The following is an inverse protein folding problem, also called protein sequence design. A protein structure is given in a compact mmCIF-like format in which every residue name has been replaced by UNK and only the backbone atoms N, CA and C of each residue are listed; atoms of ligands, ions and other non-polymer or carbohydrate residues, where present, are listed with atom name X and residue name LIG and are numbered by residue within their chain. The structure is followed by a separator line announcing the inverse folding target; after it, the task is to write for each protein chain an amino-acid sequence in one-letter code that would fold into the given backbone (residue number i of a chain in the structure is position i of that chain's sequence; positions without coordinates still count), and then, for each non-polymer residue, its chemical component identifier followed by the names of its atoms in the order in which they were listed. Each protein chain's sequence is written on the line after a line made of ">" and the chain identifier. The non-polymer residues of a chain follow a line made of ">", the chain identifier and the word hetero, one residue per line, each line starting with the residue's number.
data_IF_830863595586
#
_entry.id   IF_830863595586
#
_cell.length_a   1.000
_cell.length_b   1.000
_cell.length_c   1.000
_cell.angle_alpha   90.00
_cell.angle_beta   90.00
_cell.angle_gamma   90.00
#
_symmetry.space_group_name_H-M   'P 1'
#
loop_
_entity.id
_entity.type
_entity.pdbx_description
1 polymer ?
#
# COMPACT_ATOMS: atom_id res chain seq x y z
N UNK A 1 -12.05 34.86 48.34
CA UNK A 1 -12.59 34.64 46.98
C UNK A 1 -10.97 34.22 46.01
N UNK A 2 -10.44 35.67 46.28
CA UNK A 2 -8.93 35.33 44.69
C UNK A 2 -8.04 35.10 45.17
N UNK A 3 -7.72 33.97 46.94
CA UNK A 3 -6.75 33.28 47.07
C UNK A 3 -7.16 31.94 46.53
N UNK A 4 -8.52 31.21 46.23
CA UNK A 4 -8.79 30.25 45.88
C UNK A 4 -8.56 30.25 44.23
N UNK A 5 -9.24 31.42 43.84
CA UNK A 5 -8.39 31.81 42.15
C UNK A 5 -7.09 31.42 41.77
N UNK A 6 -6.37 32.06 42.54
CA UNK A 6 -4.90 32.01 42.88
C UNK A 6 -4.01 30.31 42.64
N UNK A 7 -4.97 29.97 43.58
CA UNK A 7 -4.40 28.43 44.20
C UNK A 7 -4.63 27.41 42.87
N UNK A 8 -5.59 27.46 42.68
CA UNK A 8 -6.30 26.76 41.35
C UNK A 8 -5.80 27.04 40.09
N UNK A 9 -5.58 28.13 39.21
CA UNK A 9 -4.60 28.80 38.67
C UNK A 9 -3.20 28.20 38.49
N UNK A 10 -2.32 27.96 39.58
CA UNK A 10 -1.16 27.55 39.91
C UNK A 10 -1.35 26.37 39.85
N UNK A 11 -2.50 25.48 40.35
CA UNK A 11 -2.85 24.06 40.11
C UNK A 11 -2.80 23.90 38.32
N UNK A 12 -3.55 23.94 37.83
CA UNK A 12 -3.50 24.12 36.13
C UNK A 12 -2.91 24.24 35.42
N UNK A 13 -2.19 25.37 36.08
CA UNK A 13 -0.33 25.38 35.37
C UNK A 13 0.37 24.55 35.55
N UNK A 14 0.74 24.32 36.80
CA UNK A 14 2.09 22.88 36.66
C UNK A 14 1.05 21.31 36.39
N UNK A 15 -0.07 21.56 36.18
CA UNK A 15 -0.75 19.81 35.67
C UNK A 15 -0.24 20.24 34.20
N UNK A 16 -0.46 21.16 33.41
CA UNK A 16 -0.13 21.70 31.91
C UNK A 16 1.16 21.25 31.85
N UNK A 17 1.94 22.36 32.36
CA UNK A 17 3.29 21.78 32.13
C UNK A 17 3.95 20.20 32.18
N UNK A 18 3.39 19.24 33.44
CA UNK A 18 3.18 17.91 33.39
C UNK A 18 2.83 17.41 32.30
N UNK A 19 2.41 17.95 31.74
CA UNK A 19 1.59 17.11 30.37
C UNK A 19 2.00 17.64 30.04
N UNK A 20 3.02 19.19 29.11
CA UNK A 20 3.78 19.26 28.09
C UNK A 20 5.17 18.04 28.27
N UNK A 21 5.53 18.25 29.21
CA UNK A 21 6.73 17.28 29.44
C UNK A 21 6.35 15.62 29.31
N UNK A 22 5.19 15.50 29.65
CA UNK A 22 4.95 14.25 29.09
C UNK A 22 5.38 13.74 27.65
N UNK A 23 4.00 15.11 26.81
CA UNK A 23 4.71 14.87 25.35
C UNK A 23 5.86 14.49 24.90
N UNK A 24 7.18 15.60 25.16
CA UNK A 24 8.44 15.77 25.32
C UNK A 24 8.56 14.67 25.43
N UNK A 25 8.55 13.45 26.59
CA UNK A 25 8.93 12.46 26.74
C UNK A 25 8.28 11.32 25.98
N UNK A 26 7.13 11.25 25.16
CA UNK A 26 6.52 10.58 24.43
C UNK A 26 7.36 10.63 23.47
N UNK A 27 7.80 12.01 23.06
CA UNK A 27 8.84 11.94 21.46
C UNK A 27 10.09 12.03 22.00
N UNK A 28 10.86 11.65 23.00
CA UNK A 28 12.13 11.06 22.91
C UNK A 28 11.84 9.18 22.69
N UNK A 29 10.82 9.17 23.10
CA UNK A 29 10.64 7.58 23.46
C UNK A 29 10.45 6.77 22.09
N UNK A 30 9.90 7.67 21.16
CA UNK A 30 9.37 7.17 19.92
C UNK A 30 10.64 8.16 18.59
N UNK A 31 11.24 8.67 19.29
CA UNK A 31 12.41 9.20 17.87
C UNK A 31 12.95 8.24 17.11
N UNK A 32 13.11 6.95 17.28
CA UNK A 32 13.43 6.01 16.01
C UNK A 32 12.28 5.41 15.94
N UNK A 33 11.12 5.60 15.87
CA UNK A 33 9.85 4.58 15.21
C UNK A 33 9.37 5.53 14.07
N UNK A 34 9.68 4.97 12.87
CA UNK A 34 9.23 6.00 11.86
C UNK A 34 7.70 6.56 11.64
N UNK A 35 6.66 5.59 12.09
CA UNK A 35 5.23 5.37 12.38
C UNK A 35 5.05 6.54 13.26
N UNK A 36 5.88 7.19 13.79
CA UNK A 36 5.50 8.10 15.04
C UNK A 36 5.28 9.28 14.62
N UNK A 37 4.42 10.08 14.72
CA UNK A 37 4.45 11.86 14.23
C UNK A 37 4.90 12.32 15.88
N UNK A 38 5.90 13.10 15.31
CA UNK A 38 6.25 14.10 16.23
C UNK A 38 4.53 15.42 16.91
N UNK A 39 4.94 15.32 18.52
CA UNK A 39 3.21 16.22 18.79
C UNK A 39 4.31 17.45 19.36
N UNK A 40 3.53 18.22 19.21
CA UNK A 40 3.80 19.52 20.19
C UNK A 40 2.76 20.34 20.83
N UNK A 41 2.91 20.60 22.04
CA UNK A 41 2.39 21.00 23.59
C UNK A 41 1.71 21.94 23.04
N UNK A 42 0.47 22.03 22.79
CA UNK A 42 -0.18 23.83 22.42
C UNK A 42 -0.86 23.92 23.97
N UNK A 43 -0.49 25.23 24.39
CA UNK A 43 -1.27 26.18 25.97
C UNK A 43 -2.65 26.14 25.02
N UNK A 44 -3.51 25.85 25.98
CA UNK A 44 -4.85 26.84 25.75
C UNK A 44 -5.39 27.69 26.89
N UNK A 45 -5.51 28.47 26.43
CA UNK A 45 -6.10 30.03 27.57
C UNK A 45 -7.20 29.74 27.47
N UNK A 46 -7.65 30.53 29.09
CA UNK A 46 -9.15 30.51 29.69
C UNK A 46 -8.96 32.09 28.98
N UNK A 47 -10.40 32.64 28.36
CA UNK A 47 -11.19 33.54 28.26
C UNK A 47 -10.85 34.66 29.67
N UNK A 48 -11.13 33.80 30.56
CA UNK A 48 -10.96 34.98 32.03
C UNK A 48 -9.91 34.87 32.79
N UNK A 49 -8.77 34.86 32.31
CA UNK A 49 -7.45 34.53 32.47
C UNK A 49 -6.77 33.01 33.10
N UNK A 50 -5.66 33.10 32.54
CA UNK A 50 -4.70 32.09 32.65
C UNK A 50 -4.58 30.97 31.79
N UNK A 51 -4.57 29.56 32.43
CA UNK A 51 -4.42 28.37 31.19
C UNK A 51 -5.50 27.29 31.64
N UNK A 52 -6.17 27.17 30.78
CA UNK A 52 -7.01 26.10 30.91
C UNK A 52 -6.56 24.20 30.58
N UNK A 53 -5.28 24.56 30.11
CA UNK A 53 -4.84 23.14 29.87
C UNK A 53 -3.62 23.14 28.80
N UNK A 54 -3.50 21.77 28.48
CA UNK A 54 -2.51 21.78 27.13
C UNK A 54 -3.00 20.36 26.22
N UNK A 55 -3.08 20.42 25.21
CA UNK A 55 -3.49 20.15 24.09
C UNK A 55 -2.14 19.64 23.43
N UNK A 56 -2.04 18.27 22.52
CA UNK A 56 -1.04 17.53 22.45
C UNK A 56 -1.51 17.94 20.29
N UNK A 57 -0.81 18.37 19.32
CA UNK A 57 -0.96 19.07 18.38
C UNK A 57 -0.15 18.08 17.47
N UNK A 58 -0.24 16.98 16.69
CA UNK A 58 0.58 16.38 15.81
C UNK A 58 1.28 17.68 14.48
N UNK A 59 2.30 17.19 14.00
CA UNK A 59 3.22 18.40 13.62
C UNK A 59 3.56 17.66 12.28
N UNK A 60 2.51 17.47 12.01
CA UNK A 60 2.33 16.93 10.43
C UNK A 60 1.96 17.78 9.43
N UNK A 61 2.60 18.02 7.93
CA UNK A 61 2.03 18.28 6.86
C UNK A 61 1.25 17.24 6.16
N UNK A 62 -0.45 17.55 5.86
CA UNK A 62 -1.27 16.61 4.98
C UNK A 62 -0.90 16.67 3.99
N UNK A 63 -0.33 17.43 3.08
CA UNK A 63 -0.01 18.12 1.26
C UNK A 63 1.01 17.13 1.66
N UNK A 64 2.14 16.47 2.09
CA UNK A 64 3.23 16.01 1.80
C UNK A 64 2.99 15.00 2.18
N UNK A 65 1.82 14.30 2.99
CA UNK A 65 1.83 12.79 3.01
C UNK A 65 0.57 12.71 2.26
N UNK A 66 0.05 13.13 1.41
CA UNK A 66 -0.54 12.69 0.24
C UNK A 66 -0.28 12.70 -0.78
N UNK A 67 1.07 13.65 -1.28
CA UNK A 67 2.17 13.51 -2.01
C UNK A 67 3.37 12.54 -2.27
N UNK A 68 3.51 11.79 -0.88
CA UNK A 68 3.61 10.35 -0.12
C UNK A 68 3.24 9.03 -0.64
N UNK A 69 2.09 9.41 -0.47
CA UNK A 69 1.03 8.48 -0.73
C UNK A 69 0.93 8.18 -2.20
N UNK A 70 0.51 8.98 -2.96
CA UNK A 70 0.21 9.23 -4.22
C UNK A 70 2.11 8.73 -4.96
N UNK A 71 2.92 9.21 -4.49
CA UNK A 71 4.13 8.40 -4.82
C UNK A 71 4.64 7.14 -4.81
N UNK A 72 3.72 6.38 -3.95
CA UNK A 72 4.04 5.36 -3.75
C UNK A 72 3.51 4.55 -4.44
N UNK A 73 2.18 5.18 -4.51
CA UNK A 73 1.12 4.18 -5.96
C UNK A 73 1.35 4.40 -7.43
N UNK A 74 2.30 4.95 -7.08
CA UNK A 74 2.78 5.03 -8.74
C UNK A 74 4.16 4.19 -8.81
N UNK A 75 4.90 4.14 -7.51
CA UNK A 75 5.97 3.53 -7.66
C UNK A 75 5.29 2.05 -7.45
N UNK A 76 4.57 1.83 -7.18
CA UNK A 76 3.95 0.22 -6.75
C UNK A 76 3.34 -0.23 -8.24
N UNK A 77 2.79 0.48 -8.68
CA UNK A 77 2.38 0.26 -10.11
C UNK A 77 3.29 0.31 -11.29
N UNK A 78 4.28 0.73 -11.08
CA UNK A 78 5.62 0.47 -12.19
C UNK A 78 6.16 -0.37 -11.90
N UNK A 79 6.68 -0.75 -10.39
CA UNK A 79 6.93 -1.96 -10.25
C UNK A 79 6.26 -3.37 -10.55
N UNK A 80 4.96 -3.38 -10.56
CA UNK A 80 3.74 -4.39 -10.63
C UNK A 80 4.29 -4.82 -12.27
N UNK A 81 4.34 -3.65 -13.10
CA UNK A 81 4.84 -3.38 -14.36
C UNK A 81 6.07 -4.19 -14.74
N UNK A 82 7.13 -3.63 -13.98
CA UNK A 82 8.02 -4.74 -14.31
C UNK A 82 7.89 -6.07 -13.83
N UNK A 83 7.62 -6.35 -12.69
CA UNK A 83 7.31 -7.82 -11.94
C UNK A 83 6.99 -8.66 -12.95
N UNK A 84 5.88 -8.17 -13.74
CA UNK A 84 5.19 -9.13 -14.75
C UNK A 84 5.45 -9.16 -16.35
N UNK A 85 6.61 -7.69 -16.85
CA UNK A 85 7.49 -7.83 -17.90
C UNK A 85 9.03 -8.91 -18.09
N UNK A 86 9.70 -8.94 -16.97
CA UNK A 86 10.57 -9.89 -16.48
C UNK A 86 10.69 -10.69 -16.83
N UNK A 87 10.00 -11.54 -16.01
CA UNK A 87 10.09 -12.90 -16.62
C UNK A 87 9.86 -13.15 -17.71
N UNK A 88 8.79 -12.62 -19.01
CA UNK A 88 8.79 -12.44 -20.07
C UNK A 88 9.49 -12.50 -21.17
N UNK A 89 10.25 -10.95 -20.65
CA UNK A 89 11.34 -10.90 -21.27
C UNK A 89 12.51 -11.68 -21.23
N UNK A 90 13.25 -12.27 -19.92
CA UNK A 90 14.13 -13.16 -19.60
C UNK A 90 13.78 -14.97 -20.70
N UNK A 91 12.12 -14.85 -20.95
CA UNK A 91 11.81 -15.62 -21.66
C UNK A 91 11.83 -15.95 -23.09
N UNK A 92 11.87 -14.73 -23.55
CA UNK A 92 11.65 -14.09 -25.04
C UNK A 92 13.10 -13.66 -25.23
N UNK A 93 14.18 -13.14 -24.64
CA UNK A 93 15.17 -12.66 -24.44
C UNK A 93 16.25 -13.73 -24.99
N UNK A 94 16.60 -15.17 -24.41
CA UNK A 94 17.07 -15.58 -24.53
C UNK A 94 17.22 -16.43 -25.84
N UNK A 95 18.41 -16.55 -27.05
CA UNK A 95 18.61 -16.32 -28.19
C UNK A 95 18.79 -17.95 -28.56
N UNK A 96 18.72 -18.66 -27.16
CA UNK A 96 19.32 -20.50 -27.17
C UNK A 96 18.18 -20.96 -27.06
N UNK A 97 17.35 -20.38 -26.16
CA UNK A 97 15.87 -21.48 -25.80
C UNK A 97 14.61 -20.81 -26.46
N UNK A 98 14.93 -20.03 -27.47
CA UNK A 98 13.71 -18.71 -28.11
C UNK A 98 12.98 -20.03 -29.30
N UNK A 99 11.65 -19.73 -28.80
CA UNK A 99 11.09 -20.64 -30.26
C UNK A 99 11.05 -20.09 -31.48
N UNK A 100 11.71 -18.31 -31.79
CA UNK A 100 12.29 -17.96 -33.12
C UNK A 100 13.51 -18.58 -33.11
N UNK A 101 14.53 -19.33 -32.64
CA UNK A 101 15.23 -20.35 -32.53
C UNK A 101 15.08 -21.36 -33.24
N UNK A 102 14.19 -22.04 -32.84
CA UNK A 102 13.95 -23.39 -32.58
C UNK A 102 12.84 -23.24 -34.35
N UNK A 103 12.03 -22.17 -34.12
CA UNK A 103 11.68 -21.95 -36.11
C UNK A 103 12.24 -21.65 -37.02
N UNK A 104 13.61 -21.38 -36.60
CA UNK A 104 14.86 -21.15 -37.67
C UNK A 104 15.50 -22.55 -38.10
N UNK A 105 15.52 -23.10 -37.21
CA UNK A 105 16.37 -24.30 -36.97
C UNK A 105 15.37 -25.43 -37.93
N UNK A 106 13.89 -25.33 -37.57
CA UNK A 106 12.92 -26.23 -38.15
C UNK A 106 12.91 -25.93 -39.91
N UNK A 107 12.77 -24.41 -39.91
CA UNK A 107 12.94 -24.08 -41.61
C UNK A 107 14.25 -24.22 -42.57
N UNK A 108 15.46 -24.33 -41.65
CA UNK A 108 16.69 -24.42 -42.35
C UNK A 108 16.77 -26.12 -42.25
N UNK A 109 16.32 -27.02 -41.38
CA UNK A 109 16.24 -28.19 -41.90
C UNK A 109 15.40 -29.05 -43.11
N UNK A 110 13.95 -27.78 -42.97
CA UNK A 110 13.37 -28.49 -44.50
C UNK A 110 14.44 -27.93 -45.87
N UNK A 111 15.00 -26.77 -45.70
CA UNK A 111 15.65 -25.97 -46.77
C UNK A 111 16.91 -27.29 -47.19
N UNK A 112 17.49 -27.48 -46.14
CA UNK A 112 18.28 -28.81 -46.45
C UNK A 112 17.54 -30.14 -46.98
N UNK A 113 16.66 -30.56 -46.35
CA UNK A 113 15.91 -31.86 -46.92
C UNK A 113 15.73 -30.82 -48.55
N UNK A 114 14.89 -30.20 -48.80
CA UNK A 114 15.00 -29.76 -49.83
C UNK A 114 15.90 -29.90 -51.15
N UNK A 115 17.02 -29.31 -50.81
CA UNK A 115 18.49 -29.56 -51.44
C UNK A 115 18.97 -30.77 -51.36
N UNK A 116 18.82 -32.01 -50.86
CA UNK A 116 19.06 -33.24 -50.83
C UNK A 116 17.64 -34.17 -50.71
N UNK A 117 16.77 -34.45 -51.53
CA UNK A 117 15.30 -34.99 -51.25
C UNK A 117 15.26 -36.26 -50.79
N UNK A 118 16.77 -37.38 -51.09
CA UNK A 118 17.07 -38.70 -51.29
C UNK A 118 17.90 -38.65 -49.76
N UNK A 119 18.56 -37.66 -49.22
CA UNK A 119 19.03 -37.96 -47.97
C UNK A 119 17.93 -38.63 -47.10
N UNK A 120 17.93 -39.80 -46.37
CA UNK A 120 17.41 -40.19 -45.22
C UNK A 120 17.69 -39.38 -44.15
N UNK A 121 19.20 -38.93 -43.86
CA UNK A 121 19.42 -38.14 -42.63
C UNK A 121 18.73 -36.80 -42.27
N UNK A 122 18.83 -36.23 -43.84
CA UNK A 122 18.10 -35.15 -43.74
C UNK A 122 16.32 -35.03 -43.11
N UNK A 123 16.04 -36.23 -43.60
CA UNK A 123 14.37 -36.23 -43.54
C UNK A 123 13.98 -36.59 -41.97
N UNK A 124 15.49 -37.15 -41.28
CA UNK A 124 15.30 -37.64 -40.04
C UNK A 124 15.45 -36.23 -39.50
N UNK A 125 16.55 -35.11 -39.59
CA UNK A 125 16.66 -33.75 -39.00
C UNK A 125 14.97 -33.32 -38.60
N UNK A 126 14.42 -33.00 -39.67
CA UNK A 126 13.00 -31.96 -40.18
C UNK A 126 12.03 -32.75 -39.25
N UNK A 127 12.15 -34.26 -38.68
CA UNK A 127 11.33 -34.15 -38.24
C UNK A 127 11.45 -34.53 -36.64
N UNK A 128 13.30 -34.80 -36.14
CA UNK A 128 13.39 -33.99 -35.13
C UNK A 128 13.46 -32.56 -34.74
N UNK A 129 13.44 -31.38 -35.49
CA UNK A 129 13.39 -30.56 -35.34
C UNK A 129 12.14 -29.99 -34.80
N UNK A 130 11.36 -30.44 -35.74
CA UNK A 130 9.54 -30.33 -35.82
C UNK A 130 8.93 -30.94 -34.10
N UNK A 131 9.99 -31.97 -34.22
CA UNK A 131 9.11 -32.69 -32.85
C UNK A 131 9.60 -31.03 -31.51
N UNK A 132 11.19 -31.15 -31.54
CA UNK A 132 11.94 -30.14 -30.46
C UNK A 132 10.87 -28.57 -30.44
N UNK A 133 10.35 -28.07 -32.11
CA UNK A 133 9.69 -27.16 -31.83
C UNK A 133 8.30 -27.41 -31.31
N UNK A 134 7.37 -28.27 -31.66
CA UNK A 134 6.69 -28.83 -30.89
C UNK A 134 6.55 -28.83 -29.10
N UNK A 135 7.68 -29.22 -29.03
CA UNK A 135 8.22 -29.51 -27.73
C UNK A 135 7.92 -28.22 -26.90
N UNK A 136 8.57 -27.11 -27.32
CA UNK A 136 9.13 -25.26 -27.14
C UNK A 136 8.13 -24.95 -27.33
N UNK A 137 7.38 -24.85 -27.91
CA UNK A 137 5.82 -24.23 -27.99
C UNK A 137 4.79 -24.58 -26.85
N UNK A 138 4.75 -26.31 -26.75
CA UNK A 138 4.16 -26.79 -25.38
C UNK A 138 4.80 -26.29 -24.39
N UNK A 139 5.76 -26.02 -24.11
CA UNK A 139 6.67 -25.56 -22.83
C UNK A 139 6.35 -24.26 -22.69
N UNK A 140 5.94 -23.70 -23.66
CA UNK A 140 5.89 -21.86 -23.59
C UNK A 140 4.52 -22.21 -23.26
N UNK A 141 3.79 -22.48 -23.70
CA UNK A 141 1.60 -22.55 -23.34
C UNK A 141 1.86 -23.03 -21.95
N UNK A 142 2.39 -23.92 -21.20
CA UNK A 142 2.29 -24.19 -20.10
C UNK A 142 2.73 -23.02 -19.19
N UNK A 143 3.87 -22.50 -19.53
CA UNK A 143 4.65 -21.09 -18.75
C UNK A 143 3.36 -20.31 -18.22
N UNK A 144 2.99 -19.65 -19.37
CA UNK A 144 2.13 -18.85 -19.94
C UNK A 144 0.82 -19.11 -18.98
N UNK A 145 0.41 -20.34 -19.13
CA UNK A 145 -0.50 -20.37 -17.96
C UNK A 145 -0.42 -20.70 -16.72
N UNK A 146 1.13 -21.05 -16.35
CA UNK A 146 1.59 -20.63 -14.82
C UNK A 146 1.53 -19.66 -14.14
N UNK A 147 2.11 -18.64 -15.31
CA UNK A 147 2.17 -16.93 -15.19
C UNK A 147 0.94 -16.59 -14.57
N UNK A 148 -0.35 -16.96 -15.89
CA UNK A 148 -1.84 -16.49 -15.52
C UNK A 148 -1.89 -16.70 -13.65
N UNK A 149 -1.82 -17.97 -13.52
CA UNK A 149 -2.08 -18.62 -12.25
C UNK A 149 -1.65 -17.99 -11.08
N UNK A 150 -0.37 -17.79 -11.35
CA UNK A 150 0.38 -16.70 -10.21
C UNK A 150 -0.03 -15.46 -10.52
N UNK A 151 -0.31 -14.58 -11.42
CA UNK A 151 -0.97 -13.38 -11.40
C UNK A 151 -2.50 -13.05 -10.74
N UNK A 152 -3.14 -14.45 -11.16
CA UNK A 152 -4.66 -14.69 -10.68
C UNK A 152 -4.32 -14.86 -8.63
N UNK A 153 -3.47 -15.86 -8.10
CA UNK A 153 -3.62 -15.38 -7.07
C UNK A 153 -2.67 -14.46 -6.25
N UNK A 154 -2.53 -13.66 -7.00
CA UNK A 154 -1.54 -12.56 -6.40
C UNK A 154 -2.37 -11.54 -6.28
N UNK A 155 -3.55 -11.41 -7.35
CA UNK A 155 -4.63 -10.27 -7.31
C UNK A 155 -5.62 -10.60 -6.34
N UNK A 156 -5.56 -12.11 -6.05
CA UNK A 156 -6.48 -12.13 -4.36
C UNK A 156 -6.15 -12.00 -3.48
N UNK A 157 -4.71 -12.41 -3.26
CA UNK A 157 -4.13 -12.00 -1.95
C UNK A 157 -4.38 -10.33 -1.72
N UNK A 158 -3.50 -9.30 -2.89
CA UNK A 158 -4.45 -7.86 -2.75
C UNK A 158 -5.58 -7.39 -2.54
N UNK A 159 -6.39 -8.40 -3.11
CA UNK A 159 -7.69 -7.77 -2.77
C UNK A 159 -8.15 -8.23 -1.33
N UNK A 160 -7.55 -9.32 -0.38
CA UNK A 160 -7.43 -9.46 0.99
C UNK A 160 -6.81 -8.82 1.94
N UNK A 161 -5.54 -8.54 1.61
CA UNK A 161 -4.88 -6.87 2.08
C UNK A 161 -5.85 -5.69 1.79
N UNK A 162 -6.43 -5.51 0.85
CA UNK A 162 -7.19 -4.23 0.52
C UNK A 162 -8.31 -4.56 1.24
N UNK A 163 -9.20 -5.28 1.49
CA UNK A 163 -10.12 -5.54 2.64
C UNK A 163 -10.12 -5.50 3.97
N UNK A 164 -8.56 -6.02 4.12
CA UNK A 164 -7.76 -6.05 5.65
C UNK A 164 -7.55 -4.56 6.02
N UNK A 165 -6.90 -4.00 5.54
CA UNK A 165 -6.80 -2.46 5.63
C UNK A 165 -7.47 -1.34 5.66
N UNK A 166 -8.87 -1.78 4.77
CA UNK A 166 -10.39 -1.03 4.44
C UNK A 166 -10.49 -1.42 5.80
N UNK A 167 -11.29 -2.29 6.57
CA UNK A 167 -11.53 -2.53 7.44
C UNK A 167 -11.08 -1.90 8.96
N UNK A 168 -9.65 -2.15 9.15
CA UNK A 168 -9.16 -1.72 10.06
C UNK A 168 -9.12 0.20 9.95
N UNK A 169 -8.68 0.57 8.53
CA UNK A 169 -9.36 2.12 8.76
C UNK A 169 -10.75 2.17 9.04
N UNK A 170 -11.83 1.70 8.71
CA UNK A 170 -12.89 1.75 9.08
C UNK A 170 -12.79 1.71 10.52
N UNK A 171 -12.76 0.92 11.76
CA UNK A 171 -12.46 0.57 12.98
C UNK A 171 -11.80 1.59 13.19
N UNK A 172 -10.75 2.18 13.12
CA UNK A 172 -10.28 3.48 13.70
C UNK A 172 -10.88 4.60 13.33
N UNK A 173 -11.80 4.80 12.28
CA UNK A 173 -12.37 6.31 11.88
C UNK A 173 -13.53 5.83 13.07
N UNK A 174 -14.10 4.49 13.59
CA UNK A 174 -15.29 5.17 14.55
C UNK A 174 -14.63 4.89 15.59
N UNK A 175 -13.46 4.30 16.45
CA UNK A 175 -12.54 4.48 17.68
C UNK A 175 -12.66 6.25 18.29
N UNK A 176 -11.87 6.46 16.69
CA UNK A 176 -11.89 8.31 16.28
C UNK A 176 -12.82 8.74 16.52
N UNK A 177 -14.13 8.63 16.16
CA UNK A 177 -15.28 9.01 16.16
C UNK A 177 -16.05 9.06 17.87
N UNK A 178 -16.09 7.78 18.27
CA UNK A 178 -16.77 7.35 19.90
C UNK A 178 -15.52 7.74 20.55
N UNK A 179 -14.35 7.80 20.76
CA UNK A 179 -13.73 7.82 21.83
C UNK A 179 -13.55 9.06 22.11
N UNK A 180 -13.25 10.30 21.20
CA UNK A 180 -13.44 11.89 21.95
C UNK A 180 -14.33 11.94 22.32
N UNK A 181 -15.44 11.24 22.66
CA UNK A 181 -17.10 11.90 23.08
C UNK A 181 -16.96 11.12 24.56
N UNK A 182 -16.32 10.24 25.24
CA UNK A 182 -16.42 9.56 26.00
C UNK A 182 -15.33 9.19 27.04
N UNK A 183 -13.71 9.27 27.01
CA UNK A 183 -12.73 9.04 27.56
C UNK A 183 -11.81 9.39 28.06
N UNK A 184 -11.57 10.15 29.12
CA UNK A 184 -10.55 10.74 30.13
C UNK A 184 -9.34 10.33 29.35
N UNK A 185 -8.42 10.37 28.98
CA UNK A 185 -7.19 10.55 28.61
C UNK A 185 -7.00 9.82 27.10
N UNK A 186 -8.08 9.57 26.62
CA UNK A 186 -8.42 9.13 24.75
C UNK A 186 -6.61 9.75 23.99
N UNK A 187 -6.47 8.89 23.68
CA UNK A 187 -5.05 9.44 22.80
C UNK A 187 -5.41 9.15 21.12
N UNK A 188 -6.08 10.18 20.77
CA UNK A 188 -6.69 10.70 18.92
C UNK A 188 -5.54 10.55 18.41
N UNK A 189 -4.55 11.01 18.44
CA UNK A 189 -3.47 11.07 17.76
C UNK A 189 -2.31 10.20 17.47
N UNK A 190 -2.73 9.26 18.75
CA UNK A 190 -1.75 7.49 18.33
C UNK A 190 -2.71 6.85 17.60
N UNK A 191 -4.24 7.17 17.69
CA UNK A 191 -5.41 6.60 16.13
C UNK A 191 -5.17 6.80 15.05
N UNK A 192 -4.40 8.38 14.83
CA UNK A 192 -4.22 8.78 13.42
C UNK A 192 -2.98 7.99 13.02
N UNK A 193 -2.09 7.98 14.01
CA UNK A 193 -0.75 7.62 13.54
C UNK A 193 -1.32 6.26 12.65
N UNK A 194 -1.49 5.30 13.55
CA UNK A 194 -2.34 3.71 12.89
C UNK A 194 -3.06 4.26 11.83
N UNK A 195 -4.17 4.70 11.80
CA UNK A 195 -4.18 5.17 10.55
C UNK A 195 -4.45 5.47 9.26
N UNK A 196 -2.80 6.37 9.45
CA UNK A 196 -2.09 7.19 8.74
C UNK A 196 -1.17 6.35 7.55
N UNK A 197 -1.08 5.11 8.89
CA UNK A 197 -0.02 4.04 8.63
C UNK A 197 -0.72 2.88 7.85
N UNK A 198 -2.09 2.72 8.08
CA UNK A 198 -2.67 2.09 7.19
C UNK A 198 -3.38 2.33 5.65
N UNK A 199 -3.09 3.42 5.84
CA UNK A 199 -2.84 4.46 4.79
C UNK A 199 -2.02 4.40 3.74
N UNK A 200 -1.10 4.62 4.38
CA UNK A 200 -0.01 4.44 3.57
C UNK A 200 0.63 2.67 2.57
N UNK A 201 0.16 1.78 3.57
CA UNK A 201 0.46 0.34 3.58
C UNK A 201 -0.60 0.47 2.41
N UNK A 202 -2.06 0.61 2.30
CA UNK A 202 -3.11 0.66 1.33
C UNK A 202 -2.36 1.16 -0.23
N UNK A 203 -1.48 2.24 -0.21
CA UNK A 203 -1.06 3.21 -1.36
C UNK A 203 -0.15 2.15 -2.33
N UNK A 204 0.39 1.32 -1.04
CA UNK A 204 1.52 -0.03 -1.60
C UNK A 204 0.70 -0.69 -2.65
N UNK A 205 -0.69 -1.31 -2.71
CA UNK A 205 -1.37 -1.86 -2.86
C UNK A 205 -2.38 -1.16 -4.05
N UNK A 206 -2.94 -0.20 -3.66
CA UNK A 206 -4.28 0.50 -4.95
C UNK A 206 -3.73 1.25 -4.90
N UNK A 207 -4.54 2.21 -6.09
CA UNK A 207 -4.45 3.92 -6.02
C UNK A 207 -5.92 4.42 -5.51
N UNK A 208 -6.29 4.77 -4.45
CA UNK A 208 -7.23 5.71 -3.96
C UNK A 208 -6.87 7.43 -3.99
N UNK A 209 -8.30 7.98 -3.62
CA UNK A 209 -8.41 9.93 -2.98
C UNK A 209 -8.51 9.27 -1.81
N UNK A 210 -8.31 10.56 -0.53
CA UNK A 210 -8.83 10.47 0.37
C UNK A 210 -9.74 11.98 0.53
N UNK A 211 -10.28 11.92 0.70
CA UNK A 211 -11.59 12.96 1.51
C UNK A 211 -11.51 12.76 3.25
N UNK A 212 -11.37 14.15 3.94
CA UNK A 212 -11.52 14.20 5.14
C UNK A 212 -13.00 14.85 5.25
N UNK A 213 -13.52 14.07 6.15
CA UNK A 213 -15.12 14.78 7.21
C UNK A 213 -14.59 15.49 8.39
N UNK A 214 -15.24 16.40 8.32
CA UNK A 214 -15.29 17.14 9.92
C UNK A 214 -15.15 16.46 11.25
N UNK A 215 -15.82 15.60 11.20
CA UNK A 215 -15.65 14.52 11.84
C UNK A 215 -14.51 13.52 12.37
N UNK A 216 -12.71 14.44 12.00
CA UNK A 216 -11.61 13.87 11.84
C UNK A 216 -12.13 12.28 11.13
N UNK A 217 -13.19 11.51 10.62
CA UNK A 217 -12.98 10.46 9.76
C UNK A 217 -12.79 10.71 8.12
N UNK A 218 -12.29 9.67 7.69
CA UNK A 218 -11.26 9.57 6.07
C UNK A 218 -12.34 8.67 5.42
N UNK A 219 -13.03 9.21 4.44
CA UNK A 219 -13.43 8.44 3.30
C UNK A 219 -11.94 8.31 2.28
N UNK A 220 -12.12 6.72 2.02
CA UNK A 220 -11.19 6.43 1.21
C UNK A 220 -11.67 5.83 -0.64
N UNK A 221 -11.78 6.36 -1.09
CA UNK A 221 -12.34 5.61 -2.85
C UNK A 221 -11.24 5.57 -3.28
N UNK A 222 -11.40 4.69 -4.10
CA UNK A 222 -10.75 3.98 -5.58
C UNK A 222 -10.94 5.27 -6.75
N UNK A 223 -9.93 5.26 -7.67
CA UNK A 223 -9.58 5.93 -8.54
C UNK A 223 -10.88 6.12 -9.53
N UNK A 224 -11.33 4.87 -9.62
CA UNK A 224 -13.01 4.90 -10.64
C UNK A 224 -14.13 5.44 -9.87
N UNK A 225 -13.78 5.75 -8.62
CA UNK A 225 -15.17 6.59 -7.55
C UNK A 225 -16.01 5.53 -6.58
N UNK A 226 -15.35 4.37 -6.49
CA UNK A 226 -15.84 3.39 -5.95
C UNK A 226 -15.33 3.52 -4.35
N UNK A 227 -16.32 3.34 -3.42
CA UNK A 227 -15.73 4.07 -1.90
C UNK A 227 -15.20 2.49 -1.24
N UNK A 228 -13.70 2.55 -0.54
CA UNK A 228 -13.71 1.35 0.00
C UNK A 228 -13.94 1.79 1.63
N UNK A 229 -13.80 2.62 1.96
CA UNK A 229 -13.93 3.03 3.16
C UNK A 229 -15.27 4.31 3.44
N UNK A 230 -16.10 4.18 4.09
CA UNK A 230 -17.11 5.27 4.39
C UNK A 230 -17.08 6.18 5.51
N UNK A 231 -16.83 7.43 5.68
CA UNK A 231 -16.83 8.33 6.67
C UNK A 231 -18.00 7.97 7.97
N UNK A 232 -18.73 7.64 7.53
CA UNK A 232 -19.42 6.74 9.04
C UNK A 232 -19.14 5.83 9.29
N UNK A 233 -17.71 5.25 8.72
CA UNK A 233 -16.70 4.01 9.90
C UNK A 233 -17.46 2.36 9.07
N UNK A 234 -18.12 2.68 8.06
CA UNK A 234 -18.25 1.36 7.01
C UNK A 234 -17.48 0.92 6.37
N UNK A 235 -17.29 0.12 5.51
CA UNK A 235 -16.06 -0.35 4.64
C UNK A 235 -16.73 -1.12 3.51
N UNK A 236 -16.29 -1.07 2.67
CA UNK A 236 -17.02 -2.23 0.91
C UNK A 236 -15.90 -2.88 1.02
N UNK A 237 -16.30 -4.38 0.92
CA UNK A 237 -15.40 -5.52 0.39
C UNK A 237 -15.21 -5.27 -1.09
N UNK A 238 -14.15 -5.82 -1.73
CA UNK A 238 -14.15 -5.66 -2.98
C UNK A 238 -13.43 -7.57 -3.12
N UNK A 239 -13.94 -7.92 -4.60
CA UNK A 239 -13.98 -8.94 -4.43
C UNK A 239 -12.92 -9.63 -6.35
N UNK A 240 -12.36 -10.32 -5.63
CA UNK A 240 -11.51 -10.91 -7.25
C UNK A 240 -12.61 -11.51 -8.24
N UNK A 241 -12.84 -11.63 -9.26
CA UNK A 241 -13.20 -12.63 -9.72
C UNK A 241 -12.56 -13.00 -10.81
#
# INVERSE_FOLDING_TARGET
>A
MASFDLLTKGQTAVLAHQRALAITGQNINNINNPDYVRERAEYVSNPFGGLRGVESRRMIDEYIVGQLNRSHMDVAFQNGKLDQAEPLDSLLGNTESSINSAVTSFFNSVQDANNDPSSLTNRQVVISEAEGLMTRMSDFSRYLNDQENIVNERVRDSVQQINTLSKNIAELNNELKFGSSNVKGFDANSLRNQRDQQLEELSKLVSFDVVKSDSDAVQVNLKNGVPLVLKDGRYNMITAN
#
